data_IF_999589226732
#
_entry.id   IF_999589226732
#
_cell.length_a   1.000
_cell.length_b   1.000
_cell.length_c   1.000
_cell.angle_alpha   90.00
_cell.angle_beta   90.00
_cell.angle_gamma   90.00
#
_symmetry.space_group_name_H-M   'P 1'
#
loop_
_entity.id
_entity.type
_entity.pdbx_description
1 polymer ?
#
# COMPACT_ATOMS: atom_id res chain seq x y z
N UNK A 1 -21.73 -20.27 -13.03
CA UNK A 1 -20.49 -19.59 -13.23
C UNK A 1 -20.19 -17.90 -13.37
N UNK A 2 -20.44 -17.64 -14.33
CA UNK A 2 -19.99 -16.37 -15.35
C UNK A 2 -20.81 -14.85 -14.34
N UNK A 3 -21.99 -15.38 -13.88
CA UNK A 3 -22.58 -14.34 -12.79
C UNK A 3 -22.01 -13.79 -11.81
N UNK A 4 -21.33 -15.19 -10.80
CA UNK A 4 -20.42 -15.35 -9.63
C UNK A 4 -19.20 -14.67 -9.76
N UNK A 5 -18.78 -14.35 -11.14
CA UNK A 5 -17.21 -13.71 -11.18
C UNK A 5 -17.95 -12.47 -11.76
N UNK A 6 -18.64 -11.95 -12.19
CA UNK A 6 -19.26 -10.90 -12.12
C UNK A 6 -19.61 -9.98 -11.20
N UNK A 7 -20.38 -10.66 -10.28
CA UNK A 7 -20.82 -10.26 -8.69
C UNK A 7 -19.39 -10.12 -7.97
N UNK A 8 -18.62 -10.71 -7.64
CA UNK A 8 -17.26 -10.97 -7.32
C UNK A 8 -16.47 -9.86 -8.07
N UNK A 9 -16.11 -9.48 -9.18
CA UNK A 9 -15.73 -8.38 -9.53
C UNK A 9 -16.07 -7.12 -8.86
N UNK A 10 -17.70 -6.76 -9.36
CA UNK A 10 -18.24 -5.80 -8.52
C UNK A 10 -18.56 -5.96 -7.11
N UNK A 11 -18.14 -6.45 -5.83
CA UNK A 11 -18.14 -7.09 -4.82
C UNK A 11 -16.67 -6.10 -4.78
N UNK A 12 -15.33 -6.91 -5.16
CA UNK A 12 -14.32 -6.65 -4.65
C UNK A 12 -13.85 -4.90 -5.35
N UNK A 13 -14.92 -4.26 -6.49
CA UNK A 13 -14.35 -3.13 -6.84
C UNK A 13 -15.09 -2.10 -4.85
N UNK A 14 -16.16 -2.81 -4.97
CA UNK A 14 -16.78 -1.72 -3.89
C UNK A 14 -15.99 -1.78 -2.89
N UNK A 15 -16.09 -3.06 -2.32
CA UNK A 15 -14.45 -3.20 -0.92
C UNK A 15 -13.39 -2.65 -1.15
N UNK A 16 -13.18 -2.55 -2.42
CA UNK A 16 -11.36 -1.90 -2.67
C UNK A 16 -11.96 -0.31 -2.71
N UNK A 17 -13.22 0.21 -2.77
CA UNK A 17 -13.71 1.46 -3.06
C UNK A 17 -13.52 2.17 -1.41
N UNK A 18 -14.34 1.22 -0.46
CA UNK A 18 -14.41 1.48 0.98
C UNK A 18 -13.39 1.24 1.37
N UNK A 19 -11.89 0.61 1.11
CA UNK A 19 -11.12 0.29 1.90
C UNK A 19 -9.69 1.26 1.36
N UNK A 20 -9.67 1.98 0.39
CA UNK A 20 -9.04 2.84 -0.23
C UNK A 20 -9.23 4.11 0.36
N UNK A 21 -10.75 4.57 0.91
CA UNK A 21 -10.91 6.01 0.69
C UNK A 21 -11.15 6.11 2.51
N UNK A 22 -11.22 4.51 3.37
CA UNK A 22 -10.69 4.71 4.61
C UNK A 22 -9.29 4.67 5.43
N UNK A 23 -8.91 5.62 5.89
CA UNK A 23 -7.51 5.62 6.16
C UNK A 23 -7.34 4.75 7.64
N UNK A 24 -6.27 3.32 6.63
CA UNK A 24 -6.09 2.75 8.17
C UNK A 24 -6.89 1.18 7.39
N UNK A 25 -7.48 0.96 6.97
CA UNK A 25 -8.10 -0.09 6.37
C UNK A 25 -7.47 -0.95 4.92
N UNK A 26 -6.31 -1.89 5.50
CA UNK A 26 -5.23 -2.52 4.01
C UNK A 26 -6.04 -3.51 3.59
N UNK A 27 -6.00 -3.80 2.38
CA UNK A 27 -6.48 -5.14 1.36
C UNK A 27 -6.13 -6.30 2.40
N UNK A 28 -4.81 -6.89 3.20
CA UNK A 28 -4.59 -7.41 3.80
C UNK A 28 -5.47 -7.60 4.67
N UNK A 29 -6.11 -7.16 5.62
CA UNK A 29 -7.11 -7.23 6.50
C UNK A 29 -8.27 -7.92 6.26
N UNK A 30 -9.04 -7.48 4.48
CA UNK A 30 -9.77 -8.18 3.86
C UNK A 30 -9.32 -9.68 3.52
N UNK A 31 -8.06 -9.40 2.78
CA UNK A 31 -7.89 -10.84 2.58
C UNK A 31 -7.74 -12.26 3.47
N UNK A 32 -7.24 -11.62 4.87
CA UNK A 32 -7.34 -12.22 5.83
C UNK A 32 -8.62 -12.75 6.20
N UNK A 33 -9.28 -12.01 6.59
CA UNK A 33 -10.95 -12.56 6.90
C UNK A 33 -11.30 -13.31 5.70
N UNK A 34 -11.11 -12.92 4.47
CA UNK A 34 -11.77 -14.00 3.88
C UNK A 34 -11.22 -15.36 3.68
N UNK A 35 -9.26 -15.35 3.81
CA UNK A 35 -8.92 -16.67 3.87
C UNK A 35 -9.35 -17.36 5.22
N UNK A 36 -9.43 -16.96 6.14
CA UNK A 36 -9.86 -17.83 7.24
C UNK A 36 -11.18 -17.51 7.50
N UNK A 37 -12.34 -17.45 6.78
CA UNK A 37 -13.79 -17.70 6.68
C UNK A 37 -13.79 -18.89 5.31
N UNK A 38 -12.70 -19.42 4.60
CA UNK A 38 -12.77 -19.91 3.40
C UNK A 38 -13.47 -21.36 3.93
N UNK A 39 -13.62 -21.72 5.29
CA UNK A 39 -13.85 -23.03 5.81
C UNK A 39 -16.00 -23.07 5.46
N UNK A 40 -16.20 -21.87 5.46
CA UNK A 40 -17.54 -21.38 5.42
C UNK A 40 -18.15 -21.06 4.15
N UNK A 41 -17.13 -20.93 2.96
CA UNK A 41 -17.16 -20.72 1.61
C UNK A 41 -16.86 -21.24 0.52
N UNK A 42 -17.35 -22.71 0.94
CA UNK A 42 -17.10 -23.84 -0.09
C UNK A 42 -18.00 -24.02 -0.89
N UNK A 43 -18.91 -23.38 -1.41
CA UNK A 43 -19.64 -23.25 -2.59
C UNK A 43 -19.51 -22.29 -3.31
N UNK A 44 -18.34 -21.39 -2.49
CA UNK A 44 -17.75 -20.17 -3.85
C UNK A 44 -17.09 -20.95 -4.61
N UNK A 45 -16.75 -20.67 -5.68
CA UNK A 45 -15.67 -20.79 -6.68
C UNK A 45 -14.12 -19.95 -6.39
N UNK A 46 -13.43 -21.38 -5.92
CA UNK A 46 -11.60 -20.39 -5.89
C UNK A 46 -11.42 -18.93 -7.11
N UNK A 47 -11.91 -19.02 -8.02
CA UNK A 47 -11.28 -18.00 -9.38
C UNK A 47 -12.32 -17.00 -8.86
N UNK A 48 -13.49 -16.98 -8.48
CA UNK A 48 -14.18 -16.04 -7.76
C UNK A 48 -13.69 -15.44 -7.03
N UNK A 49 -13.32 -15.89 -5.48
CA UNK A 49 -12.31 -15.24 -5.02
C UNK A 49 -11.06 -14.70 -5.06
N UNK A 50 -10.33 -14.94 -6.30
CA UNK A 50 -8.83 -14.84 -6.62
C UNK A 50 -9.81 -13.41 -7.47
N UNK A 51 -10.95 -13.24 -8.35
CA UNK A 51 -11.10 -12.36 -9.11
C UNK A 51 -11.25 -10.74 -8.28
N UNK A 52 -12.34 -11.27 -7.01
CA UNK A 52 -12.88 -10.10 -5.76
C UNK A 52 -11.58 -10.00 -5.39
N UNK A 53 -10.29 -10.52 -4.79
CA UNK A 53 -9.44 -10.23 -4.06
C UNK A 53 -8.61 -8.75 -5.40
N UNK A 54 -8.23 -9.58 -6.54
CA UNK A 54 -7.28 -8.62 -7.63
C UNK A 54 -8.58 -7.26 -7.73
N UNK A 55 -9.66 -7.56 -8.11
CA UNK A 55 -10.17 -6.21 -8.30
C UNK A 55 -10.27 -5.07 -7.34
N UNK A 56 -10.25 -6.41 -6.18
CA UNK A 56 -10.07 -5.06 -4.73
C UNK A 56 -9.32 -4.40 -4.82
N UNK A 57 -8.17 -5.02 -4.57
CA UNK A 57 -6.74 -5.03 -4.76
C UNK A 57 -6.45 -3.59 -5.67
N UNK A 58 -7.04 -3.74 -7.33
CA UNK A 58 -6.27 -2.59 -7.81
C UNK A 58 -7.09 -1.55 -7.62
N UNK A 59 -8.78 -1.42 -7.32
CA UNK A 59 -9.34 -0.24 -6.43
C UNK A 59 -9.02 0.23 -5.57
N UNK A 60 -8.35 -0.29 -4.86
CA UNK A 60 -8.05 0.11 -3.48
C UNK A 60 -6.50 1.10 -3.42
N UNK A 61 -5.13 0.55 -4.77
CA UNK A 61 -4.45 0.99 -4.99
C UNK A 61 -4.31 1.88 -5.87
N UNK A 62 -5.48 2.53 -6.04
CA UNK A 62 -5.89 3.46 -6.77
C UNK A 62 -6.70 5.18 -6.32
N UNK A 63 -7.27 4.46 -4.76
CA UNK A 63 -8.05 5.38 -4.22
C UNK A 63 -7.42 5.58 -3.40
N UNK A 64 -6.71 4.55 -2.29
CA UNK A 64 -6.25 4.98 -1.51
C UNK A 64 -4.53 6.29 -1.48
N UNK A 65 -4.11 6.59 -2.32
CA UNK A 65 -3.93 8.01 -2.89
C UNK A 65 -4.38 9.07 -2.35
N UNK A 66 -6.14 9.14 -2.46
CA UNK A 66 -6.72 10.22 -1.92
C UNK A 66 -6.34 10.85 -0.62
N UNK A 67 -6.85 9.80 0.48
CA UNK A 67 -6.73 10.06 1.63
C UNK A 67 -5.09 10.35 2.12
N UNK A 68 -4.46 9.50 1.19
CA UNK A 68 -2.95 9.52 1.40
C UNK A 68 -2.23 11.01 1.32
N UNK A 69 -2.80 11.43 -0.03
CA UNK A 69 -2.50 12.72 -0.37
C UNK A 69 -2.72 14.16 0.70
N UNK A 70 -4.34 14.02 0.80
CA UNK A 70 -4.92 15.05 1.14
C UNK A 70 -4.94 15.07 3.28
N UNK A 71 -4.65 13.95 3.76
CA UNK A 71 -4.80 13.68 4.98
C UNK A 71 -3.06 13.71 5.56
N UNK A 72 -1.95 12.89 4.70
CA UNK A 72 -1.11 12.70 4.78
C UNK A 72 -0.35 11.34 5.65
N UNK A 73 -1.38 10.58 5.39
CA UNK A 73 -1.68 8.91 6.14
C UNK A 73 -1.62 8.27 5.00
N UNK A 74 -0.12 8.04 4.43
CA UNK A 74 -0.12 7.16 3.51
C UNK A 74 0.22 6.17 4.42
N UNK A 75 -0.18 4.83 3.29
CA UNK A 75 0.57 3.30 3.52
C UNK A 75 2.06 3.06 3.83
N UNK A 76 2.96 2.24 4.55
CA UNK A 76 3.97 2.23 4.97
C UNK A 76 4.88 2.08 3.77
N UNK A 77 4.23 1.32 2.62
CA UNK A 77 4.94 1.26 1.09
C UNK A 77 5.02 2.17 -0.06
N UNK A 78 3.98 2.82 0.24
CA UNK A 78 3.71 4.25 -0.23
C UNK A 78 3.97 5.72 0.10
N UNK A 79 4.67 5.28 1.71
CA UNK A 79 4.90 6.67 2.32
C UNK A 79 6.11 8.02 1.64
N UNK A 80 7.09 7.50 0.59
CA UNK A 80 8.02 7.46 -0.25
C UNK A 80 7.85 7.91 -1.35
N UNK A 81 6.74 7.60 -1.81
CA UNK A 81 6.15 7.75 -3.47
C UNK A 81 5.19 8.76 -3.41
N UNK A 82 4.56 8.96 -1.95
CA UNK A 82 3.45 10.16 -1.96
C UNK A 82 3.72 11.31 -1.18
N UNK A 83 4.79 11.61 -0.31
CA UNK A 83 5.59 12.62 0.07
C UNK A 83 5.70 13.78 -1.22
N UNK A 84 5.92 13.76 -2.29
CA UNK A 84 6.05 14.95 -3.11
C UNK A 84 4.59 15.21 -3.26
N UNK A 85 3.54 14.51 -3.17
CA UNK A 85 1.95 14.83 -3.79
C UNK A 85 1.51 15.56 -2.18
N UNK A 86 1.74 15.06 -0.95
CA UNK A 86 1.58 15.46 0.23
C UNK A 86 2.56 17.09 0.13
N UNK A 87 3.23 17.15 -0.42
CA UNK A 87 4.04 18.47 -0.30
C UNK A 87 3.40 19.23 -1.64
N UNK A 88 2.56 18.78 -2.56
CA UNK A 88 1.94 19.44 -3.33
C UNK A 88 0.59 19.63 -2.62
N UNK A 89 -0.09 18.79 -1.79
CA UNK A 89 -1.06 19.35 -1.47
C UNK A 89 -0.89 20.62 -0.45
N UNK A 90 0.49 20.46 0.52
CA UNK A 90 0.62 22.05 1.40
C UNK A 90 0.86 23.02 0.66
N UNK A 91 0.74 22.82 -0.84
CA UNK A 91 1.15 24.26 -1.80
C UNK A 91 -0.51 24.69 -2.04
N UNK A 92 -0.98 23.88 -2.30
CA UNK A 92 -2.50 24.27 -2.87
C UNK A 92 -2.92 23.74 -4.31
N UNK A 93 -1.69 22.72 -4.41
CA UNK A 93 -1.77 21.51 -5.44
C UNK A 93 -2.43 20.22 -5.21
N UNK A 94 -3.34 19.75 -4.00
CA UNK A 94 -3.50 18.66 -3.81
C UNK A 94 -4.18 17.79 -5.11
N UNK A 95 -5.26 18.14 -5.67
CA UNK A 95 -6.41 17.71 -6.83
C UNK A 95 -5.09 17.76 -7.93
N UNK A 96 -4.22 18.26 -8.61
CA UNK A 96 -3.26 17.78 -9.20
C UNK A 96 -2.33 17.00 -9.09
N UNK A 97 -1.98 16.98 -8.01
CA UNK A 97 -1.16 15.98 -7.28
C UNK A 97 -1.87 14.13 -7.31
N UNK A 98 -3.13 14.60 -6.96
CA UNK A 98 -3.96 13.08 -7.30
C UNK A 98 -4.18 12.71 -8.66
N UNK A 99 -4.36 13.92 -9.51
CA UNK A 99 -4.32 13.36 -11.09
C UNK A 99 -3.09 12.89 -11.75
N UNK A 100 -2.37 13.50 -11.46
CA UNK A 100 -0.94 13.09 -11.79
C UNK A 100 -0.54 11.26 -11.30
N UNK A 101 -0.87 11.20 -9.90
CA UNK A 101 -0.56 9.80 -9.49
C UNK A 101 -1.67 8.97 -9.93
N UNK A 102 -2.86 8.93 -10.57
CA UNK A 102 -3.48 8.80 -11.20
C UNK A 102 -3.66 8.08 -12.73
N UNK A 103 -3.03 8.99 -13.09
CA UNK A 103 -2.24 8.69 -14.46
C UNK A 103 -0.97 8.29 -14.30
N UNK A 104 -0.46 8.02 -13.45
CA UNK A 104 1.27 6.78 -12.93
C UNK A 104 0.47 5.30 -12.91
N UNK A 105 -0.69 5.25 -12.20
CA UNK A 105 -0.99 3.83 -11.76
C UNK A 105 -1.85 3.43 -12.97
N UNK A 106 -2.89 4.30 -13.83
CA UNK A 106 -2.79 3.96 -15.55
C UNK A 106 -1.97 3.56 -16.36
N UNK A 107 -0.75 4.30 -16.00
CA UNK A 107 0.28 4.18 -16.87
C UNK A 107 1.31 2.76 -16.29
N UNK A 108 1.08 2.28 -15.26
CA UNK A 108 1.47 1.10 -14.71
C UNK A 108 1.00 -0.43 -15.24
N UNK A 109 -0.74 0.26 -15.41
CA UNK A 109 -1.46 -1.70 -15.58
C UNK A 109 -0.60 -2.15 -17.33
N UNK A 110 -0.65 -1.30 -18.62
CA UNK A 110 0.27 -1.84 -19.92
C UNK A 110 1.65 -2.13 -19.29
N UNK A 111 2.31 -1.46 -18.54
CA UNK A 111 3.39 -2.04 -18.19
C UNK A 111 3.60 -3.31 -17.36
N UNK A 112 2.90 -3.86 -16.24
CA UNK A 112 2.78 -4.94 -15.68
C UNK A 112 2.37 -5.77 -16.70
N UNK A 113 1.39 -6.12 -17.68
CA UNK A 113 0.81 -6.75 -18.33
C UNK A 113 1.76 -6.94 -19.38
N UNK A 114 2.88 -6.60 -19.76
CA UNK A 114 3.81 -6.77 -20.57
C UNK A 114 4.72 -6.92 -20.01
N UNK A 115 4.83 -6.89 -18.67
CA UNK A 115 6.33 -7.43 -17.88
C UNK A 115 5.65 -8.87 -17.37
N UNK A 116 4.37 -9.30 -16.87
CA UNK A 116 3.91 -10.22 -16.48
C UNK A 116 4.20 -11.59 -16.70
N UNK A 117 4.26 -11.65 -18.38
CA UNK A 117 4.53 -13.38 -18.78
C UNK A 117 6.19 -13.51 -18.78
N UNK A 118 7.07 -12.42 -18.60
CA UNK A 118 8.50 -12.57 -18.61
C UNK A 118 8.43 -12.98 -16.60
N UNK A 119 8.25 -12.35 -16.05
CA UNK A 119 8.05 -12.58 -14.37
C UNK A 119 7.59 -13.98 -14.40
N UNK A 120 6.49 -14.51 -14.88
CA UNK A 120 6.25 -15.74 -14.96
C UNK A 120 6.89 -16.62 -15.18
N UNK A 121 7.97 -16.80 -16.40
CA UNK A 121 9.04 -17.31 -17.01
C UNK A 121 10.37 -17.71 -16.16
N UNK A 122 10.72 -15.96 -15.92
CA UNK A 122 12.23 -16.18 -15.12
C UNK A 122 12.16 -16.50 -13.89
N UNK A 123 11.26 -15.91 -13.07
CA UNK A 123 11.18 -16.15 -11.79
C UNK A 123 11.28 -17.59 -10.80
N UNK A 124 10.70 -19.08 -11.25
CA UNK A 124 10.90 -20.00 -10.98
C UNK A 124 12.42 -20.07 -11.00
N UNK A 125 13.37 -19.34 -11.88
CA UNK A 125 14.82 -20.19 -12.17
C UNK A 125 15.54 -19.23 -10.88
N UNK A 126 15.31 -17.97 -10.47
CA UNK A 126 16.24 -17.04 -9.57
C UNK A 126 15.53 -17.34 -8.25
N UNK A 127 13.78 -17.69 -7.93
CA UNK A 127 13.21 -18.19 -6.63
C UNK A 127 13.98 -18.42 -5.50
N UNK A 128 14.91 -19.72 -6.09
CA UNK A 128 15.57 -19.75 -4.63
C UNK A 128 16.99 -19.53 -4.18
N UNK A 129 17.30 -19.01 -5.57
CA UNK A 129 18.71 -17.57 -5.67
C UNK A 129 18.39 -16.55 -4.39
N UNK A 130 17.21 -15.88 -4.79
CA UNK A 130 16.27 -15.17 -4.38
C UNK A 130 16.03 -15.20 -3.21
N UNK A 131 15.52 -16.39 -2.50
CA UNK A 131 15.01 -17.18 -1.31
C UNK A 131 16.34 -17.11 -0.28
N UNK A 132 17.73 -17.66 -0.97
CA UNK A 132 18.80 -17.56 0.05
C UNK A 132 19.37 -16.07 0.27
N UNK A 133 18.79 -15.33 -0.72
CA UNK A 133 19.68 -14.23 -0.54
C UNK A 133 19.04 -13.27 0.51
N UNK A 134 17.15 -13.39 0.59
CA UNK A 134 16.31 -12.32 1.73
C UNK A 134 17.09 -12.05 2.85
N UNK A 135 17.54 -13.55 3.62
CA UNK A 135 17.66 -13.16 5.09
C UNK A 135 19.13 -12.27 5.39
N UNK A 136 19.84 -12.62 4.36
CA UNK A 136 20.86 -11.89 4.48
C UNK A 136 20.87 -10.01 3.78
N UNK A 137 19.70 -9.85 2.98
CA UNK A 137 19.53 -8.42 2.13
C UNK A 137 18.85 -7.74 3.84
N UNK A 138 18.25 -8.51 4.17
CA UNK A 138 17.32 -7.84 5.47
C UNK A 138 17.69 -7.65 6.26
N UNK A 139 18.99 -8.48 6.93
CA UNK A 139 20.33 -8.10 7.72
C UNK A 139 20.97 -6.90 7.47
N UNK A 140 21.70 -7.05 6.04
CA UNK A 140 22.32 -5.60 5.51
C UNK A 140 21.82 -4.60 5.44
N UNK A 141 20.41 -4.46 5.09
CA UNK A 141 19.40 -3.27 5.11
C UNK A 141 19.22 -2.94 6.25
N UNK A 142 19.25 -3.81 7.83
CA UNK A 142 18.78 -3.64 8.82
C UNK A 142 19.32 -2.61 9.49
N UNK A 143 21.05 -3.29 9.30
CA UNK A 143 22.50 -2.92 9.87
C UNK A 143 22.56 -1.13 8.97
N UNK A 144 22.15 -1.31 8.23
CA UNK A 144 22.29 -0.28 7.32
C UNK A 144 22.00 1.10 7.54
N UNK A 145 20.29 1.03 7.91
CA UNK A 145 19.36 1.71 8.07
C UNK A 145 19.75 2.10 9.89
N UNK A 146 20.52 1.42 10.61
CA UNK A 146 21.24 1.68 11.80
C UNK A 146 22.02 2.90 12.06
N UNK A 147 22.80 2.05 11.35
CA UNK A 147 23.95 3.34 10.77
C UNK A 147 23.93 4.70 10.65
N UNK A 148 23.22 4.67 9.32
CA UNK A 148 22.61 5.60 9.17
C UNK A 148 22.06 7.03 9.43
N UNK A 149 21.39 6.50 11.08
CA UNK A 149 20.39 7.76 11.85
C UNK A 149 21.35 8.32 12.61
N UNK A 150 21.28 9.27 12.98
CA UNK A 150 22.24 10.25 13.91
C UNK A 150 22.12 9.25 15.34
N UNK A 151 21.04 8.82 15.27
CA UNK A 151 21.18 8.09 16.99
C UNK A 151 21.40 6.74 17.12
N UNK A 152 22.30 6.23 16.77
CA UNK A 152 22.69 4.47 16.67
C UNK A 152 22.26 3.98 18.39
N UNK A 153 21.87 4.79 18.77
CA UNK A 153 21.51 3.97 20.65
C UNK A 153 20.06 3.72 20.08
N UNK A 154 19.04 5.00 19.46
CA UNK A 154 17.52 5.07 19.63
C UNK A 154 17.42 3.82 18.88
N UNK A 155 18.15 3.95 17.78
CA UNK A 155 17.61 2.87 16.47
C UNK A 155 17.47 1.61 16.31
N UNK A 156 18.94 1.29 17.14
CA UNK A 156 19.07 -0.36 17.42
C UNK A 156 18.01 -0.53 18.57
N UNK A 157 18.01 0.12 19.71
CA UNK A 157 16.77 -0.29 20.69
C UNK A 157 15.16 -0.08 19.79
N UNK A 158 14.98 0.41 18.97
CA UNK A 158 13.60 0.40 18.11
C UNK A 158 13.51 -0.82 17.09
N UNK A 159 14.98 -1.14 16.69
CA UNK A 159 14.59 -2.32 15.93
C UNK A 159 14.58 -3.59 16.94
N UNK A 160 15.20 -3.52 17.97
CA UNK A 160 15.30 -4.78 18.86
C UNK A 160 13.89 -4.80 19.41
N UNK A 161 12.84 -3.95 19.94
CA UNK A 161 11.86 -3.61 20.49
C UNK A 161 10.81 -4.19 19.26
N UNK A 162 11.19 -3.69 18.28
CA UNK A 162 10.04 -3.89 17.20
C UNK A 162 10.61 -5.57 16.62
N UNK A 163 11.56 -6.34 16.57
CA UNK A 163 11.67 -7.85 16.63
C UNK A 163 11.21 -8.59 17.42
N UNK A 164 11.30 -8.11 19.16
CA UNK A 164 10.40 -8.67 20.40
C UNK A 164 8.73 -8.61 19.89
N UNK A 165 8.27 -7.66 19.53
CA UNK A 165 7.19 -7.16 19.40
C UNK A 165 6.38 -8.56 18.63
N UNK A 166 7.66 -8.69 17.41
CA UNK A 166 7.02 -9.62 16.24
C UNK A 166 6.89 -10.78 17.00
N UNK A 167 8.25 -11.58 17.81
CA UNK A 167 7.93 -12.44 18.59
C UNK A 167 7.22 -13.05 19.22
N UNK A 168 6.82 -11.76 20.04
CA UNK A 168 5.81 -11.77 21.20
C UNK A 168 4.29 -11.92 20.45
N UNK A 169 4.14 -11.23 19.22
CA UNK A 169 2.51 -11.18 18.53
C UNK A 169 2.30 -12.82 17.86
N UNK A 170 3.39 -13.33 17.35
CA UNK A 170 3.58 -14.68 16.39
C UNK A 170 3.35 -15.86 17.33
N UNK A 171 3.49 -15.44 18.87
CA UNK A 171 3.44 -16.90 20.04
C UNK A 171 1.75 -16.67 20.57
N UNK A 172 1.14 -15.87 19.99
CA UNK A 172 -0.09 -15.53 21.01
C UNK A 172 -1.00 -16.35 20.12
N UNK A 173 -1.77 -16.89 20.69
CA UNK A 173 -3.01 -17.89 20.32
C UNK A 173 -3.93 -17.57 19.60
N UNK A 174 -3.85 -16.34 18.51
CA UNK A 174 -4.58 -15.60 17.79
C UNK A 174 -4.60 -16.28 16.37
N UNK A 175 -5.77 -16.86 15.76
CA UNK A 175 -6.02 -16.77 14.08
C UNK A 175 -4.80 -16.14 13.17
N UNK A 176 -5.02 -14.94 13.36
CA UNK A 176 -4.55 -13.72 13.32
C UNK A 176 -3.93 -12.76 13.75
N UNK A 177 -2.73 -13.05 14.26
CA UNK A 177 -1.64 -12.06 15.32
C UNK A 177 -1.11 -10.82 14.66
N UNK A 178 -1.03 -10.71 13.10
CA UNK A 178 -0.68 -9.44 12.29
C UNK A 178 -1.46 -8.38 12.31
N UNK A 179 -3.13 -8.55 12.23
CA UNK A 179 -3.95 -7.86 12.50
C UNK A 179 -4.20 -6.71 13.01
N UNK A 180 -4.39 -7.23 14.75
CA UNK A 180 -4.09 -6.14 16.02
C UNK A 180 -3.18 -5.39 15.86
N UNK A 181 -2.00 -6.07 15.58
CA UNK A 181 -0.73 -5.43 15.59
C UNK A 181 -0.26 -4.13 14.55
N UNK A 182 -0.99 -4.55 13.24
CA UNK A 182 -0.84 -3.44 12.05
C UNK A 182 -1.54 -1.86 12.35
N UNK A 183 -2.79 -2.69 12.81
CA UNK A 183 -3.96 -2.02 12.87
C UNK A 183 -3.41 -0.98 14.00
N UNK A 184 -3.16 -1.48 15.22
CA UNK A 184 -2.66 -0.52 16.61
C UNK A 184 -1.84 0.18 15.95
N UNK A 185 -0.41 -0.50 15.34
CA UNK A 185 0.96 0.70 15.33
C UNK A 185 0.73 1.65 14.45
N UNK A 186 0.28 1.32 13.25
CA UNK A 186 0.05 2.35 12.11
C UNK A 186 -1.08 3.28 11.89
N UNK A 187 -2.48 2.19 12.19
CA UNK A 187 -3.81 3.26 11.70
C UNK A 187 -4.04 3.96 13.00
N UNK A 188 -3.63 4.06 14.38
CA UNK A 188 -4.17 4.79 15.19
C UNK A 188 -2.44 5.64 15.63
N UNK A 189 -1.88 5.46 15.20
CA UNK A 189 -0.44 6.57 15.96
C UNK A 189 -0.70 7.49 14.61
N UNK A 190 -1.14 7.43 13.34
CA UNK A 190 -1.61 8.15 12.33
C UNK A 190 -2.55 9.18 12.52
N UNK A 191 -4.00 9.07 13.32
CA UNK A 191 -4.82 9.24 13.81
C UNK A 191 -4.53 10.34 14.55
N UNK A 192 -3.27 9.71 15.57
CA UNK A 192 -2.93 10.76 16.69
C UNK A 192 -2.32 11.77 16.59
N UNK A 193 -1.21 11.60 15.26
CA UNK A 193 -0.60 12.44 14.98
C UNK A 193 -1.09 13.62 14.28
N UNK A 194 -2.35 13.01 13.43
CA UNK A 194 -3.43 14.03 12.49
C UNK A 194 -3.79 15.08 13.32
N UNK A 195 -4.03 14.74 14.58
CA UNK A 195 -5.48 15.27 15.84
C UNK A 195 -4.48 16.34 16.13
N UNK A 196 -3.02 16.26 16.78
CA UNK A 196 -1.94 16.56 16.87
C UNK A 196 -1.39 18.10 16.29
N UNK A 197 -1.46 17.89 14.83
CA UNK A 197 -1.25 18.85 14.03
C UNK A 197 -2.48 19.92 13.18
N UNK A 198 -2.76 20.61 14.19
CA UNK A 198 -3.54 21.17 13.61
C UNK A 198 -3.18 22.63 12.71
N UNK A 199 -2.25 22.41 11.28
CA UNK A 199 -2.95 23.13 10.45
C UNK A 199 -3.76 22.82 9.29
N UNK A 200 -4.72 23.96 9.22
CA UNK A 200 -5.64 24.99 7.92
C UNK A 200 -4.98 24.50 6.90
N UNK A 201 -4.81 23.17 5.75
CA UNK A 201 -4.02 23.51 4.80
C UNK A 201 -5.10 24.51 3.86
N UNK A 202 -3.84 24.97 3.13
CA UNK A 202 -3.82 26.09 2.13
C UNK A 202 -5.48 25.58 1.30
N UNK A 203 -6.07 27.05 0.72
CA UNK A 203 -7.18 26.06 0.21
C UNK A 203 -6.90 25.85 -1.30
N UNK A 204 -7.67 24.95 -2.03
CA UNK A 204 -7.23 24.31 -3.04
C UNK A 204 -7.63 24.36 -4.15
N UNK A 205 -6.90 24.53 -5.22
CA UNK A 205 -6.67 25.19 -6.71
C UNK A 205 -7.39 23.77 -7.17
N UNK A 206 -8.61 24.10 -8.32
CA UNK A 206 -8.87 23.35 -8.74
C UNK A 206 -8.56 23.25 -10.09
N UNK A 207 -7.17 22.98 -10.93
CA UNK A 207 -6.83 22.55 -12.36
C UNK A 207 -7.36 22.36 -12.67
N UNK A 208 -8.00 22.83 -14.01
CA UNK A 208 -9.15 22.20 -15.10
C UNK A 208 -7.96 20.43 -15.80
N UNK A 209 -9.01 19.29 -15.60
CA UNK A 209 -7.92 18.18 -16.35
C UNK A 209 -6.86 18.46 -17.38
N UNK A 210 -7.40 19.37 -18.55
CA UNK A 210 -6.72 20.22 -19.58
C UNK A 210 -5.45 20.00 -20.00
N UNK A 211 -5.56 21.19 -18.33
CA UNK A 211 -4.26 22.34 -18.17
C UNK A 211 -3.06 20.73 -17.51
N UNK A 212 -3.60 19.82 -17.00
CA UNK A 212 -2.47 18.97 -16.27
C UNK A 212 -1.75 18.31 -17.34
N UNK A 213 -0.49 18.62 -17.83
CA UNK A 213 0.26 17.87 -18.75
C UNK A 213 1.62 17.66 -18.19
N UNK A 214 1.39 16.29 -18.10
CA UNK A 214 2.77 15.53 -18.05
C UNK A 214 4.08 16.02 -19.91
N UNK A 215 4.90 17.28 -19.19
CA UNK A 215 5.74 17.59 -20.18
C UNK A 215 6.68 16.74 -20.06
N UNK A 216 6.76 16.56 -21.53
CA UNK A 216 8.53 15.46 -21.68
C UNK A 216 9.50 15.62 -20.97
N UNK A 217 9.71 17.37 -20.81
CA UNK A 217 11.01 17.72 -20.12
C UNK A 217 11.02 17.29 -18.52
N UNK A 218 9.74 17.30 -17.71
CA UNK A 218 9.53 16.67 -16.40
C UNK A 218 9.57 15.17 -16.74
N UNK A 219 9.17 14.36 -17.42
CA UNK A 219 9.07 13.33 -17.24
C UNK A 219 10.65 12.40 -17.49
N UNK A 220 11.64 13.74 -18.56
CA UNK A 220 13.26 13.27 -18.70
C UNK A 220 14.17 13.71 -16.98
N UNK A 221 13.32 14.06 -16.27
CA UNK A 221 13.79 15.11 -14.80
C UNK A 221 13.81 13.53 -13.67
N UNK A 222 12.81 12.80 -13.94
CA UNK A 222 12.52 12.14 -13.00
C UNK A 222 13.10 11.02 -13.26
N UNK A 223 14.12 10.54 -14.64
CA UNK A 223 14.44 9.54 -15.39
C UNK A 223 15.72 9.49 -14.73
#
# INVERSE_FOLDING_TARGET
MILALIAALLLGVLSGTLTGLAPGIHINLVAAILLSSLGSLTEIPIIALAIFIVSMSITHTFLDFIPSIFLGAPEEDTFLSILPGHEMFKEGHGFQATVITLYGSLAALPIIILFSPLFILFLPFFYETIKFLIPFILIFLSLYLIFREDNFILSLTVFILAGFLGLATFNLPLKEPLLPLLSGLFGISSLIISLKNHNEPKPQSLTPLKEIKLSKAEFKRAS
#
